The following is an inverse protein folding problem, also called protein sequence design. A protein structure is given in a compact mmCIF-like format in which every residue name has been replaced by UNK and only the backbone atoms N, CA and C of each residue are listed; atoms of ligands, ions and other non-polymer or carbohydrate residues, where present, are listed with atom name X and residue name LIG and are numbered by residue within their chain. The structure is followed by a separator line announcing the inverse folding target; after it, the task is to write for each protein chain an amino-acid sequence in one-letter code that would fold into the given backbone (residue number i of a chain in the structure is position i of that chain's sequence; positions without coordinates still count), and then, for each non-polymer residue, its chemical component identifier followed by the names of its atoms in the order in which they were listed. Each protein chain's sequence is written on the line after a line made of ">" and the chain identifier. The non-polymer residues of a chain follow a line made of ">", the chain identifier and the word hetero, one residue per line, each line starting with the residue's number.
data_IF_032335737054
#
_entry.id   IF_032335737054
#
_cell.length_a   1.000
_cell.length_b   1.000
_cell.length_c   1.000
_cell.angle_alpha   90.00
_cell.angle_beta   90.00
_cell.angle_gamma   90.00
#
_symmetry.space_group_name_H-M   'P 1'
#
loop_
_entity.id
_entity.type
_entity.pdbx_description
1 polymer ?
#
# COMPACT_ATOMS: atom_id res chain seq x y z
N UNK A 1 0.12 16.02 1.99
CA UNK A 1 0.19 14.64 2.21
C UNK A 1 -1.17 15.73 1.22
N UNK A 2 -2.16 14.54 0.41
CA UNK A 2 -3.13 14.54 -0.25
C UNK A 2 -4.49 14.50 0.43
N UNK A 3 -5.41 15.31 0.64
CA UNK A 3 -6.51 15.29 1.01
C UNK A 3 -7.70 14.25 0.71
N UNK A 4 -8.48 13.33 1.28
CA UNK A 4 -9.07 12.54 0.55
C UNK A 4 -10.62 13.27 0.97
N UNK A 5 -11.32 13.24 0.02
CA UNK A 5 -13.02 13.21 0.46
C UNK A 5 -13.67 12.47 1.39
N UNK A 6 -14.73 13.18 1.60
CA UNK A 6 -15.61 12.18 2.43
C UNK A 6 -16.27 11.13 2.53
N UNK A 7 -15.67 10.17 3.42
CA UNK A 7 -15.68 8.78 3.54
C UNK A 7 -14.58 8.18 2.77
N UNK A 8 -13.73 9.09 2.28
CA UNK A 8 -11.93 8.56 1.74
C UNK A 8 -11.16 7.96 3.23
N UNK A 9 -11.10 6.89 2.79
CA UNK A 9 -9.92 6.22 3.74
C UNK A 9 -8.59 5.06 3.07
N UNK A 10 -7.29 5.38 3.92
CA UNK A 10 -6.23 4.09 3.50
C UNK A 10 -6.27 3.13 4.56
N UNK A 11 -6.16 2.12 3.95
CA UNK A 11 -5.94 0.79 4.78
C UNK A 11 -5.02 0.59 3.91
N UNK A 12 -3.73 0.08 5.34
CA UNK A 12 -2.76 -1.08 4.63
C UNK A 12 -2.89 -2.43 5.33
N UNK A 13 -2.45 -3.66 4.42
CA UNK A 13 -3.05 -4.73 4.08
C UNK A 13 -1.33 -5.18 4.91
N UNK A 14 -1.10 -6.19 5.81
CA UNK A 14 0.12 -6.88 5.69
C UNK A 14 0.11 -8.05 4.78
N UNK A 15 1.55 -8.52 4.60
CA UNK A 15 1.73 -9.95 3.62
C UNK A 15 0.88 -10.77 4.27
N UNK A 16 0.46 -11.70 2.85
CA UNK A 16 -0.35 -13.26 3.43
C UNK A 16 0.62 -13.82 4.45
N UNK A 17 -0.05 -14.82 5.59
CA UNK A 17 1.21 -15.65 5.86
C UNK A 17 1.64 -16.62 4.94
N UNK A 18 0.77 -16.91 3.66
CA UNK A 18 0.99 -18.21 2.61
C UNK A 18 2.51 -17.58 2.26
N UNK A 19 2.58 -16.36 1.88
CA UNK A 19 3.32 -15.46 0.93
C UNK A 19 4.99 -15.32 2.13
N UNK A 20 4.38 -14.76 3.22
CA UNK A 20 5.43 -15.22 3.81
C UNK A 20 6.08 -16.62 4.52
N UNK A 21 5.55 -17.42 4.72
CA UNK A 21 6.11 -18.51 5.26
C UNK A 21 6.22 -19.62 3.88
N UNK A 22 5.69 -19.36 2.97
CA UNK A 22 5.72 -20.30 1.92
C UNK A 22 6.43 -20.05 0.77
N UNK A 23 6.64 -19.00 0.41
CA UNK A 23 7.07 -18.29 -1.04
C UNK A 23 8.28 -17.45 -0.11
N UNK A 24 8.00 -17.10 1.18
CA UNK A 24 9.87 -16.41 1.67
C UNK A 24 9.91 -15.09 0.95
N UNK A 25 8.35 -14.51 0.56
CA UNK A 25 8.24 -13.32 0.14
C UNK A 25 7.25 -12.59 0.97
N UNK A 26 7.70 -10.94 0.71
CA UNK A 26 5.93 -10.11 1.86
C UNK A 26 5.69 -8.87 1.02
N UNK A 27 4.53 -8.72 0.60
CA UNK A 27 3.99 -7.56 0.07
C UNK A 27 3.42 -7.05 0.78
N UNK A 28 3.42 -5.84 1.71
CA UNK A 28 2.41 -4.85 1.71
C UNK A 28 1.60 -4.12 0.71
N UNK A 29 0.39 -3.94 1.40
CA UNK A 29 -0.58 -3.70 0.05
C UNK A 29 -1.63 -2.12 1.11
N UNK A 30 -1.11 -1.05 0.51
CA UNK A 30 -2.17 -0.04 0.51
C UNK A 30 -3.09 0.23 0.01
N UNK A 31 -4.39 0.22 0.01
CA UNK A 31 -5.67 0.44 -0.75
C UNK A 31 -6.11 1.88 -0.05
N UNK A 32 -6.46 2.94 -1.41
CA UNK A 32 -7.30 3.98 -0.54
C UNK A 32 -9.02 3.58 -1.59
N UNK A 33 -9.64 4.25 -0.86
CA UNK A 33 -10.88 3.89 -1.06
C UNK A 33 -11.59 5.46 -1.30
N UNK A 34 -12.68 5.29 -1.46
CA UNK A 34 -13.07 6.81 -2.21
C UNK A 34 -12.44 7.97 -2.24
N UNK A 35 -11.38 7.88 -3.64
CA UNK A 35 -10.01 8.58 -3.41
C UNK A 35 -10.88 9.44 -5.08
N UNK A 36 -9.42 10.37 -5.39
CA UNK A 36 -9.70 10.86 -6.06
C UNK A 36 -8.96 10.35 -7.40
N UNK A 37 -9.28 10.04 -8.81
CA UNK A 37 -8.97 9.83 -9.86
C UNK A 37 -7.14 10.14 -9.93
N UNK A 38 -6.86 10.67 -9.74
CA UNK A 38 -5.13 11.39 -9.43
C UNK A 38 -4.06 11.59 -8.25
N UNK A 39 -4.72 10.35 -7.53
CA UNK A 39 -4.24 10.44 -5.88
C UNK A 39 -2.97 9.15 -5.98
N UNK A 40 -2.25 10.07 -5.67
CA UNK A 40 -0.68 9.61 -5.40
C UNK A 40 -0.11 8.65 -4.08
N UNK A 41 -0.04 7.41 -4.09
CA UNK A 41 0.71 7.27 -2.91
C UNK A 41 2.09 7.34 -2.85
N UNK A 42 2.47 7.76 -1.45
CA UNK A 42 3.54 7.82 -0.93
C UNK A 42 4.43 6.71 0.31
N UNK A 43 5.35 6.02 0.23
CA UNK A 43 5.40 5.15 0.66
C UNK A 43 7.22 5.47 1.25
N UNK A 44 7.17 5.10 3.10
CA UNK A 44 8.28 5.71 3.49
C UNK A 44 8.62 4.61 4.50
N UNK A 45 9.74 4.19 4.73
CA UNK A 45 10.24 2.99 5.77
C UNK A 45 11.28 3.77 6.90
N UNK A 46 11.37 3.05 7.62
CA UNK A 46 12.08 3.46 9.44
C UNK A 46 13.92 3.25 8.30
N UNK A 47 13.86 2.30 8.16
CA UNK A 47 15.26 2.28 7.78
C UNK A 47 15.43 0.65 6.50
N UNK A 48 16.27 1.11 5.65
CA UNK A 48 16.46 0.11 4.56
C UNK A 48 16.95 0.66 3.04
N UNK A 49 16.99 -0.27 2.01
CA UNK A 49 17.28 0.37 0.80
C UNK A 49 15.95 0.92 0.25
N UNK A 50 15.88 1.34 -1.48
CA UNK A 50 14.88 1.95 -1.92
C UNK A 50 13.68 0.89 -2.13
N UNK A 51 12.64 1.57 -2.08
CA UNK A 51 11.50 0.84 -2.03
C UNK A 51 11.05 0.28 -3.36
N UNK A 52 10.35 -0.92 -3.43
CA UNK A 52 9.68 -1.10 -4.89
C UNK A 52 8.51 -1.19 -5.04
N UNK A 53 7.74 -0.24 -5.20
CA UNK A 53 6.31 0.01 -5.45
C UNK A 53 5.78 -0.12 -6.57
N UNK A 54 4.65 -0.87 -6.63
CA UNK A 54 4.04 -1.18 -7.81
C UNK A 54 2.33 -0.53 -7.35
N UNK A 55 2.11 1.04 -7.79
CA UNK A 55 0.68 1.30 -8.14
C UNK A 55 -0.06 0.87 -9.19
N UNK A 56 -1.09 -0.05 -8.78
CA UNK A 56 -2.22 -0.46 -10.02
C UNK A 56 -2.83 0.85 -10.44
N UNK A 57 -3.68 0.90 -11.49
CA UNK A 57 -4.85 1.50 -11.91
C UNK A 57 -5.93 2.11 -11.35
N UNK A 58 -6.07 3.38 -11.15
CA UNK A 58 -7.81 3.92 -10.44
C UNK A 58 -8.83 3.42 -10.81
N UNK A 59 -9.43 2.56 -10.07
CA UNK A 59 -10.66 1.52 -10.29
C UNK A 59 -11.78 2.77 -10.21
N UNK A 60 -12.74 2.77 -10.91
CA UNK A 60 -13.62 3.43 -10.76
C UNK A 60 -14.93 2.63 -9.89
N UNK A 61 -14.85 3.34 -8.92
CA UNK A 61 -16.51 2.86 -7.93
C UNK A 61 -18.04 3.70 -8.03
N UNK A 62 -18.97 3.42 -7.80
CA UNK A 62 -20.69 3.09 -8.23
C UNK A 62 -21.11 4.47 -7.52
N UNK A 63 -19.93 5.25 -6.74
CA UNK A 63 -20.04 6.53 -6.34
C UNK A 63 -19.50 7.85 -7.12
N UNK A 64 -18.80 7.13 -8.00
CA UNK A 64 -17.68 8.10 -8.97
C UNK A 64 -16.61 8.48 -8.60
N UNK A 65 -16.25 7.76 -7.50
CA UNK A 65 -14.86 8.03 -6.55
C UNK A 65 -13.56 6.83 -7.18
N UNK A 66 -12.82 6.78 -6.74
CA UNK A 66 -11.56 5.78 -7.17
C UNK A 66 -11.35 5.03 -5.72
N UNK A 67 -10.61 3.65 -6.41
CA UNK A 67 -10.14 2.86 -5.77
C UNK A 67 -8.86 2.79 -6.20
N UNK A 68 -8.29 2.57 -4.93
CA UNK A 68 -6.28 2.42 -5.80
C UNK A 68 -5.85 2.01 -5.21
N UNK A 69 -5.07 0.77 -5.12
CA UNK A 69 -4.14 0.29 -4.78
C UNK A 69 -2.17 0.13 -4.97
N UNK A 70 -1.59 0.35 -3.90
CA UNK A 70 -0.56 0.19 -3.97
C UNK A 70 0.22 -0.78 -3.08
N UNK A 71 0.92 -1.22 -3.54
CA UNK A 71 1.99 -3.03 -3.32
C UNK A 71 3.31 -2.28 -3.25
N UNK A 72 3.68 -2.71 -2.06
CA UNK A 72 5.42 -2.28 -1.79
C UNK A 72 5.77 -3.88 -1.60
N UNK A 73 6.34 -4.05 -2.54
CA UNK A 73 7.52 -5.61 -2.47
C UNK A 73 8.77 -5.41 -2.12
N UNK A 74 8.86 -6.49 -0.58
CA UNK A 74 9.82 -6.72 0.06
C UNK A 74 10.32 -7.91 0.39
N UNK A 75 11.25 -8.26 1.36
CA UNK A 75 11.49 -9.94 1.36
C UNK A 75 10.75 -10.05 2.89
N UNK A 76 10.72 -11.41 2.77
CA UNK A 76 10.64 -11.70 4.19
C UNK A 76 11.30 -11.18 5.86
N UNK A 77 12.52 -11.35 5.24
CA UNK A 77 13.60 -10.56 6.36
C UNK A 77 13.01 -9.26 6.61
N UNK A 78 13.04 -8.56 5.92
CA UNK A 78 12.81 -7.08 6.13
C UNK A 78 11.76 -6.89 6.72
N UNK A 79 10.47 -7.70 6.40
CA UNK A 79 9.33 -7.69 7.51
C UNK A 79 9.93 -8.03 9.02
N UNK A 80 9.72 -9.17 8.82
CA UNK A 80 10.33 -9.83 10.10
C UNK A 80 11.09 -9.13 11.08
N UNK A 81 11.88 -8.19 10.58
CA UNK A 81 13.02 -7.53 11.42
C UNK A 81 12.23 -6.28 12.41
N UNK A 82 11.05 -6.69 12.24
CA UNK A 82 10.06 -5.37 12.64
C UNK A 82 10.58 -4.08 12.24
N UNK A 83 10.61 -3.75 10.87
CA UNK A 83 10.57 -2.54 10.20
C UNK A 83 9.34 -1.79 10.48
N UNK A 84 9.40 -0.77 10.27
CA UNK A 84 7.86 0.31 10.61
C UNK A 84 7.77 1.16 8.75
N UNK A 85 6.88 0.32 7.76
CA UNK A 85 6.14 0.69 6.93
C UNK A 85 5.09 2.01 6.71
N UNK A 86 5.32 2.42 6.48
CA UNK A 86 3.84 3.80 6.15
C UNK A 86 3.65 4.13 4.63
N UNK A 87 2.24 3.99 4.61
CA UNK A 87 1.75 4.40 3.49
C UNK A 87 0.78 5.67 3.53
N UNK A 88 1.15 6.86 3.03
CA UNK A 88 0.15 7.68 3.11
C UNK A 88 -0.29 8.48 1.39
N UNK A 89 -1.40 9.62 1.38
CA UNK A 89 -1.85 9.87 0.13
C UNK A 89 -1.23 11.41 0.46
#
# INVERSE_FOLDING_TARGET
>A
GQELPRGGHVTLLPPSLEDLYISQNASVTCVATNAPQDLKFSWSRSEGTALDVVTGEPQKQENGLYRLTSVLKICAEEWNSGESFTCGV
#
